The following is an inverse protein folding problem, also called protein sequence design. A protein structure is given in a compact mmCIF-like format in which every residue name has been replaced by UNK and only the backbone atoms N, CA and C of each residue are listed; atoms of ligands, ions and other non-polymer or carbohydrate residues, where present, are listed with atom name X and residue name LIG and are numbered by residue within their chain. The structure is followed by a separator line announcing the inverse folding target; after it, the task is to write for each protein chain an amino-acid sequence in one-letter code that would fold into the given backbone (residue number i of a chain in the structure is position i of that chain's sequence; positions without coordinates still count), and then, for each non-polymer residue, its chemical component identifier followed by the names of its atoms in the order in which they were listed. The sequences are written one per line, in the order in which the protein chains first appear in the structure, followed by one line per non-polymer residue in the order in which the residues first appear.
data_IF_242057489023
#
_entry.id   IF_242057489023
#
_cell.length_a   1.000
_cell.length_b   1.000
_cell.length_c   1.000
_cell.angle_alpha   90.00
_cell.angle_beta   90.00
_cell.angle_gamma   90.00
#
_symmetry.space_group_name_H-M   'P 1'
#
loop_
_entity.id
_entity.type
_entity.pdbx_description
1 polymer ?
#
# COMPACT_ATOMS: atom_id res chain seq x y z
N UNK A 1 44.50 35.59 -4.65
CA UNK A 1 44.54 34.45 -4.08
C UNK A 1 44.58 34.17 -2.63
N UNK A 2 43.45 33.43 -1.52
CA UNK A 2 43.43 31.81 -2.25
C UNK A 2 41.82 31.63 -1.82
N UNK A 3 41.14 31.16 -2.65
CA UNK A 3 39.76 30.37 -2.32
C UNK A 3 39.80 29.35 -1.14
N UNK A 4 39.30 28.93 -0.07
CA UNK A 4 39.03 27.95 0.46
C UNK A 4 38.11 27.94 0.18
N UNK A 5 37.99 26.68 -0.37
CA UNK A 5 37.21 25.42 -1.27
C UNK A 5 36.05 24.90 -0.23
N UNK A 6 35.12 25.05 0.13
CA UNK A 6 33.96 24.27 1.23
C UNK A 6 33.52 22.99 0.09
N UNK A 7 33.96 22.30 0.90
CA UNK A 7 34.01 21.02 0.60
C UNK A 7 32.15 20.55 0.94
N UNK A 8 31.52 19.88 0.53
CA UNK A 8 30.16 19.68 0.64
C UNK A 8 30.36 18.43 1.39
N UNK A 9 29.87 18.38 2.56
CA UNK A 9 29.66 17.17 3.46
C UNK A 9 28.52 16.55 3.04
N UNK A 10 28.60 15.50 2.02
CA UNK A 10 27.95 14.29 1.44
C UNK A 10 27.19 13.85 2.50
N UNK A 11 25.97 14.16 3.05
CA UNK A 11 24.54 14.47 3.67
C UNK A 11 24.54 12.66 3.19
N UNK A 12 25.57 11.55 3.29
CA UNK A 12 24.69 10.33 3.20
C UNK A 12 23.64 9.88 3.35
N UNK A 13 22.35 10.30 3.03
CA UNK A 13 21.56 9.85 3.16
C UNK A 13 21.11 8.16 3.28
N UNK A 14 21.55 7.93 4.37
CA UNK A 14 22.01 6.54 5.00
C UNK A 14 20.53 5.33 4.78
N UNK A 15 20.22 4.75 3.73
CA UNK A 15 19.11 4.47 3.32
C UNK A 15 18.98 2.86 3.99
N UNK A 16 18.92 3.09 5.07
CA UNK A 16 18.32 1.84 6.14
C UNK A 16 17.79 0.89 5.12
N UNK A 17 18.17 0.57 4.76
CA UNK A 17 17.31 -0.86 4.39
C UNK A 17 16.60 -0.88 5.81
N UNK A 18 14.96 -1.79 5.43
CA UNK A 18 14.13 -1.66 6.57
C UNK A 18 14.62 -3.45 6.54
N UNK A 19 14.41 -3.18 8.18
CA UNK A 19 15.12 -4.71 8.93
C UNK A 19 14.18 -5.31 8.62
N UNK A 20 14.36 -7.12 9.02
CA UNK A 20 13.24 -7.94 8.27
C UNK A 20 11.91 -8.01 9.67
N UNK A 21 12.11 -7.37 10.63
CA UNK A 21 11.41 -6.81 11.57
C UNK A 21 10.30 -5.38 11.16
N UNK A 22 10.88 -4.48 10.57
CA UNK A 22 10.58 -3.26 10.27
C UNK A 22 9.39 -4.18 9.04
N UNK A 23 9.98 -5.12 7.81
CA UNK A 23 9.25 -5.45 6.81
C UNK A 23 8.03 -6.45 7.21
N UNK A 24 8.17 -7.28 8.55
CA UNK A 24 6.78 -7.37 9.02
C UNK A 24 5.91 -7.21 9.89
N UNK A 25 6.05 -6.07 10.74
CA UNK A 25 5.44 -4.95 10.70
C UNK A 25 4.22 -4.18 9.39
N UNK A 26 5.25 -3.94 8.41
CA UNK A 26 4.71 -3.30 7.20
C UNK A 26 3.66 -4.29 6.57
N UNK A 27 4.45 -6.11 6.69
CA UNK A 27 3.22 -6.26 6.16
C UNK A 27 1.73 -6.60 6.68
N UNK A 28 1.80 -6.86 8.00
CA UNK A 28 0.55 -6.73 8.79
C UNK A 28 0.14 -5.41 9.05
N UNK A 29 0.41 -4.19 8.84
CA UNK A 29 -0.43 -2.62 8.22
C UNK A 29 -0.59 -2.84 6.62
N UNK A 30 -0.23 -3.55 6.15
CA UNK A 30 -0.63 -4.08 4.84
C UNK A 30 -2.19 -4.63 4.71
N UNK A 31 -2.01 -6.35 5.44
CA UNK A 31 -2.86 -6.92 5.62
C UNK A 31 -4.36 -6.23 6.22
N UNK A 32 -4.14 -5.49 7.25
CA UNK A 32 -5.25 -4.88 8.42
C UNK A 32 -5.55 -3.57 7.18
N UNK A 33 -5.01 -3.34 6.09
CA UNK A 33 -5.59 -2.02 5.04
C UNK A 33 -6.06 -2.67 4.33
N UNK A 34 -5.83 -4.02 3.95
CA UNK A 34 -6.24 -4.98 2.85
C UNK A 34 -8.13 -5.02 3.47
N UNK A 35 -8.04 -6.07 4.74
CA UNK A 35 -9.03 -6.17 5.19
C UNK A 35 -10.20 -4.87 5.82
N UNK A 36 -10.02 -3.80 5.43
CA UNK A 36 -10.36 -2.51 5.55
C UNK A 36 -11.46 -2.19 3.84
N UNK A 37 -10.84 -2.50 2.66
CA UNK A 37 -11.10 -2.84 1.79
C UNK A 37 -12.35 -3.58 1.52
N UNK A 38 -11.47 -4.55 1.68
CA UNK A 38 -12.54 -6.34 1.64
C UNK A 38 -13.92 -5.46 2.35
N UNK A 39 -14.04 -4.66 4.11
CA UNK A 39 -14.74 -4.67 4.25
C UNK A 39 -16.28 -3.91 3.79
N UNK A 40 -15.13 -2.59 3.13
CA UNK A 40 -15.78 -1.76 1.93
C UNK A 40 -16.57 -2.55 1.19
N UNK A 41 -16.05 -3.14 0.46
CA UNK A 41 -16.20 -3.88 -0.91
C UNK A 41 -18.05 -4.77 -0.63
N UNK A 42 -17.87 -5.13 0.42
CA UNK A 42 -19.22 -6.06 0.84
C UNK A 42 -20.01 -5.00 1.74
N UNK A 43 -19.91 -3.90 2.00
CA UNK A 43 -20.09 -2.43 2.05
C UNK A 43 -21.09 -1.85 0.73
N UNK A 44 -20.16 -2.05 -0.27
CA UNK A 44 -20.74 -1.49 -1.59
C UNK A 44 -22.22 -2.76 -2.13
N UNK A 45 -21.63 -3.63 -2.37
CA UNK A 45 -22.47 -4.70 -2.53
C UNK A 45 -23.90 -5.12 -2.02
N UNK A 46 -23.96 -4.46 -0.53
CA UNK A 46 -25.48 -4.20 0.26
C UNK A 46 -25.70 -2.77 -0.40
N UNK A 47 -25.36 -2.14 -0.66
CA UNK A 47 -25.65 -0.81 -0.99
C UNK A 47 -26.35 -1.12 -2.24
N UNK A 48 -25.84 -1.94 -3.45
CA UNK A 48 -26.11 -2.34 -4.38
C UNK A 48 -27.32 -3.37 -4.85
N UNK A 49 -26.98 -4.62 -3.94
CA UNK A 49 -28.44 -5.24 -3.78
C UNK A 49 -29.70 -4.45 -3.71
N UNK A 50 -30.76 -5.38 -4.58
CA UNK A 50 -31.92 -4.21 -4.40
C UNK A 50 -32.46 -4.58 -2.88
N UNK A 51 -32.62 -4.11 -2.27
CA UNK A 51 -33.50 -4.51 -0.93
C UNK A 51 -35.16 -4.60 -1.31
N UNK A 52 -35.31 -5.62 -0.89
CA UNK A 52 -37.16 -5.36 -0.60
C UNK A 52 -37.66 -4.18 -0.33
N UNK A 53 -38.64 -3.65 -1.25
CA UNK A 53 -38.96 -2.28 -0.87
C UNK A 53 -40.11 -2.37 0.28
N UNK A 54 -39.75 -1.82 1.24
CA UNK A 54 -40.66 -1.24 2.78
C UNK A 54 -40.06 -0.25 3.21
N UNK A 55 -40.45 0.80 2.98
CA UNK A 55 -41.24 1.68 4.37
C UNK A 55 -39.75 2.75 4.42
N UNK A 56 -39.09 3.06 3.03
CA UNK A 56 -37.81 4.55 3.39
C UNK A 56 -37.69 4.66 1.98
N UNK A 57 -37.30 6.04 1.79
CA UNK A 57 -37.31 6.70 0.52
C UNK A 57 -35.44 6.20 0.25
N UNK A 58 -35.93 4.67 -0.61
CA UNK A 58 -34.88 3.97 -1.25
C UNK A 58 -34.01 4.56 -2.09
N UNK A 59 -33.15 5.83 -1.96
CA UNK A 59 -32.05 6.53 -2.79
C UNK A 59 -31.17 5.56 -3.41
N UNK A 60 -31.51 4.60 -4.53
CA UNK A 60 -30.93 4.45 -5.67
C UNK A 60 -29.54 4.61 -6.03
N UNK A 61 -28.50 4.36 -6.10
CA UNK A 61 -27.53 4.92 -6.50
C UNK A 61 -27.30 5.19 -7.32
N UNK A 62 -26.97 6.35 -8.08
CA UNK A 62 -27.10 6.71 -9.56
C UNK A 62 -25.60 5.71 -10.41
N UNK A 63 -25.56 5.54 -11.28
CA UNK A 63 -24.93 4.39 -12.18
C UNK A 63 -23.16 5.58 -12.35
N UNK A 64 -23.23 7.52 -12.01
CA UNK A 64 -22.16 7.63 -11.63
C UNK A 64 -21.42 7.84 -10.58
N UNK A 65 -22.72 7.74 -9.84
CA UNK A 65 -22.02 7.17 -8.36
C UNK A 65 -21.57 6.03 -8.02
N UNK A 66 -21.92 5.21 -8.07
CA UNK A 66 -21.23 3.88 -8.71
C UNK A 66 -19.82 3.91 -9.03
N UNK A 67 -20.01 4.34 -10.06
CA UNK A 67 -18.52 4.41 -11.31
C UNK A 67 -17.90 5.48 -10.69
N UNK A 68 -17.99 6.25 -9.61
CA UNK A 68 -16.91 7.26 -9.34
C UNK A 68 -16.29 6.15 -7.91
N UNK A 69 -17.44 5.86 -7.19
CA UNK A 69 -16.40 4.84 -6.33
C UNK A 69 -15.59 3.70 -6.87
N UNK A 70 -16.61 2.80 -7.87
CA UNK A 70 -15.39 1.49 -8.30
C UNK A 70 -14.20 2.49 -8.65
N UNK A 71 -13.92 3.78 -9.26
CA UNK A 71 -12.77 4.39 -9.79
C UNK A 71 -11.73 4.75 -8.45
N UNK A 72 -12.33 4.98 -7.68
CA UNK A 72 -11.58 5.10 -6.43
C UNK A 72 -11.49 3.84 -5.73
N UNK A 73 -12.11 3.03 -5.87
CA UNK A 73 -11.51 1.80 -5.33
C UNK A 73 -10.56 1.00 -5.98
N UNK A 74 -10.72 0.95 -7.64
CA UNK A 74 -9.24 0.48 -8.19
C UNK A 74 -8.23 1.46 -8.29
N UNK A 75 -8.11 2.27 -7.83
CA UNK A 75 -7.19 3.27 -7.69
C UNK A 75 -6.08 2.92 -6.60
N UNK A 76 -7.17 2.65 -4.99
CA UNK A 76 -6.79 2.19 -4.02
C UNK A 76 -6.18 0.79 -4.04
N UNK A 77 -6.69 -0.33 -4.85
CA UNK A 77 -6.30 -1.15 -5.17
C UNK A 77 -4.91 -1.55 -6.01
N UNK A 78 -4.44 -0.74 -7.01
CA UNK A 78 -3.32 -0.58 -8.02
C UNK A 78 -2.67 0.01 -6.84
N UNK A 79 -2.21 1.24 -6.03
CA UNK A 79 -1.60 1.41 -5.20
C UNK A 79 -0.89 0.11 -4.07
N UNK A 80 -1.59 -0.77 -3.80
CA UNK A 80 -2.09 -1.90 -2.93
C UNK A 80 -0.51 -2.85 -3.50
N UNK A 81 -1.44 -3.06 -4.74
CA UNK A 81 -0.54 -4.24 -5.45
C UNK A 81 0.73 -3.65 -5.38
N UNK A 82 0.98 -2.50 -5.95
CA UNK A 82 2.36 -1.74 -6.04
C UNK A 82 3.45 -1.62 -4.39
N UNK A 83 2.57 -1.65 -3.79
CA UNK A 83 2.95 -1.88 -2.36
C UNK A 83 3.64 -2.90 -2.01
N UNK A 84 2.70 -3.89 -1.96
CA UNK A 84 3.38 -5.63 -1.63
C UNK A 84 4.10 -6.10 -3.04
N UNK A 85 4.26 -5.72 -3.98
CA UNK A 85 5.24 -5.94 -4.73
C UNK A 85 6.50 -5.48 -4.37
N UNK A 86 6.53 -4.07 -3.77
CA UNK A 86 7.48 -3.72 -3.71
C UNK A 86 8.32 -3.98 -2.41
N UNK A 87 7.68 -4.33 -1.30
CA UNK A 87 7.87 -4.99 -0.34
C UNK A 87 8.11 -6.31 -0.35
N UNK A 88 7.88 -7.32 -1.18
CA UNK A 88 8.02 -8.56 -1.88
C UNK A 88 9.52 -8.08 -2.10
N UNK A 89 9.63 -7.70 -3.31
CA UNK A 89 10.99 -6.96 -3.91
C UNK A 89 12.10 -6.91 -3.03
N UNK A 90 11.56 -6.10 -1.43
CA UNK A 90 12.98 -5.96 -0.88
C UNK A 90 12.95 -7.29 0.31
N UNK A 91 11.65 -7.56 0.64
CA UNK A 91 12.30 -9.24 1.69
C UNK A 91 13.39 -10.02 0.66
N UNK A 92 13.29 -10.41 -0.88
CA UNK A 92 13.45 -10.92 -1.98
C UNK A 92 14.99 -10.39 -1.49
N UNK A 93 15.47 -9.08 -1.76
CA UNK A 93 16.35 -8.48 -1.84
C UNK A 93 17.69 -8.87 -0.19
N UNK A 94 16.87 -8.39 0.80
CA UNK A 94 17.15 -8.85 2.18
C UNK A 94 18.01 -10.43 2.30
N UNK A 95 17.08 -11.21 2.09
CA UNK A 95 17.20 -12.66 1.85
C UNK A 95 18.43 -12.78 0.75
N UNK A 96 18.68 -12.42 -0.25
CA UNK A 96 19.88 -12.33 -0.85
C UNK A 96 21.15 -11.79 -0.38
N UNK A 97 21.18 -10.62 0.17
CA UNK A 97 21.86 -10.50 0.81
C UNK A 97 22.89 -11.36 1.60
N UNK A 98 21.68 -11.52 2.77
CA UNK A 98 21.80 -12.36 3.88
C UNK A 98 22.30 -14.03 3.55
N UNK A 99 21.74 -14.39 2.34
CA UNK A 99 22.45 -15.63 2.18
C UNK A 99 23.95 -15.62 1.19
N UNK A 100 24.41 -14.47 0.75
CA UNK A 100 25.87 -14.42 0.61
C UNK A 100 26.82 -15.81 2.05
N UNK A 101 27.57 -16.79 1.65
CA UNK A 101 28.44 -17.11 2.79
C UNK A 101 29.79 -15.53 2.80
N UNK A 102 29.51 -15.33 4.25
CA UNK A 102 30.54 -14.97 4.60
C UNK A 102 31.85 -15.58 4.19
N UNK A 103 32.13 -15.33 3.62
CA UNK A 103 33.74 -15.97 3.32
C UNK A 103 34.71 -15.38 4.26
N UNK A 104 35.01 -16.64 5.49
CA UNK A 104 35.98 -16.51 6.54
C UNK A 104 36.67 -17.89 6.19
#
# INVERSE_FOLDING_TARGET
MAESASTPAQSSAHFISPTLDDLAIQTCDDAETLNAVLLAYTAFEKIIEPGVPNYSEVLTPTRSELSALLGLLNEALVARIDAVNAAAGDMRRALMQGSLPSAS
#
